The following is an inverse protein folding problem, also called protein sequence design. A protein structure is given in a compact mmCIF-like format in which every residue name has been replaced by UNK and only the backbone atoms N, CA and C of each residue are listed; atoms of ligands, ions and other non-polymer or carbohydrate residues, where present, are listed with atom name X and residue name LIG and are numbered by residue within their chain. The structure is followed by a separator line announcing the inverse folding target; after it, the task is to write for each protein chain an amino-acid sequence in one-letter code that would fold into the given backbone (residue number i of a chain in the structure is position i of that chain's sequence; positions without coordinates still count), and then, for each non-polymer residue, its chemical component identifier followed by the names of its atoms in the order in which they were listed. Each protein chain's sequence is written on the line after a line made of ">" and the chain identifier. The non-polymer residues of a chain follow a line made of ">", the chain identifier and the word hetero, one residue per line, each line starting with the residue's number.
data_IF_690412709715
#
_entry.id   IF_690412709715
#
_cell.length_a   1.000
_cell.length_b   1.000
_cell.length_c   1.000
_cell.angle_alpha   90.00
_cell.angle_beta   90.00
_cell.angle_gamma   90.00
#
_symmetry.space_group_name_H-M   'P 1'
#
loop_
_entity.id
_entity.type
_entity.pdbx_description
1 polymer ?
#
# COMPACT_ATOMS: atom_id res chain seq x y z
N UNK A 1 -4.86 1.94 -12.44
CA UNK A 1 -4.08 2.63 -11.94
C UNK A 1 -2.91 1.43 -11.56
N UNK A 2 -2.76 0.96 -10.72
CA UNK A 2 -1.97 -0.15 -9.29
C UNK A 2 -1.20 -1.38 -10.39
N UNK A 3 -1.44 -1.43 -11.42
CA UNK A 3 -1.11 -1.89 -12.61
C UNK A 3 0.22 -1.37 -13.70
N UNK A 4 -0.47 -0.36 -13.78
CA UNK A 4 0.38 0.75 -14.92
C UNK A 4 1.24 1.97 -13.91
N UNK A 5 0.77 2.29 -13.05
CA UNK A 5 1.40 3.18 -11.90
C UNK A 5 3.06 2.65 -11.87
N UNK A 6 3.10 1.26 -10.73
CA UNK A 6 4.21 0.39 -10.45
C UNK A 6 5.27 0.10 -12.37
N UNK A 7 4.41 -0.34 -13.02
CA UNK A 7 5.28 -0.35 -14.76
C UNK A 7 5.64 0.82 -15.13
N UNK A 8 5.46 1.90 -15.04
CA UNK A 8 5.68 3.07 -15.96
C UNK A 8 6.22 3.62 -15.14
N UNK A 9 6.11 3.47 -13.65
CA UNK A 9 7.42 3.92 -12.88
C UNK A 9 8.42 3.30 -12.61
N UNK A 10 8.56 1.86 -12.41
CA UNK A 10 9.64 1.77 -12.56
C UNK A 10 10.33 1.78 -14.12
N UNK A 11 10.01 1.84 -14.94
CA UNK A 11 10.58 2.00 -16.55
C UNK A 11 11.41 3.19 -16.56
N UNK A 12 10.50 4.08 -15.88
CA UNK A 12 11.15 5.74 -15.98
C UNK A 12 12.26 5.57 -14.72
N UNK A 13 12.14 4.87 -13.27
CA UNK A 13 13.42 5.48 -12.41
C UNK A 13 14.20 4.30 -12.61
N UNK A 14 14.39 3.26 -13.43
CA UNK A 14 15.39 2.31 -13.72
C UNK A 14 16.39 2.93 -14.45
N UNK A 15 16.70 4.37 -14.58
CA UNK A 15 17.69 4.89 -15.13
C UNK A 15 18.78 5.72 -14.16
N UNK A 16 17.70 6.10 -13.28
CA UNK A 16 18.14 7.30 -12.71
C UNK A 16 18.53 6.91 -10.35
N UNK A 17 17.94 5.69 -10.32
CA UNK A 17 18.14 4.99 -9.37
C UNK A 17 18.41 3.43 -9.52
N UNK A 18 18.87 2.63 -8.42
CA UNK A 18 19.42 1.41 -8.71
C UNK A 18 18.04 0.65 -8.46
N UNK A 19 18.21 -0.49 -9.40
CA UNK A 19 17.20 -1.75 -9.74
C UNK A 19 16.20 -2.18 -8.84
N UNK A 20 16.85 -2.00 -7.47
CA UNK A 20 15.82 -2.63 -6.61
C UNK A 20 15.14 -1.05 -5.82
N UNK A 21 15.75 -0.24 -5.34
CA UNK A 21 14.87 1.18 -5.07
C UNK A 21 14.22 1.15 -6.42
N UNK A 22 14.16 1.56 -7.83
CA UNK A 22 13.40 1.81 -8.75
C UNK A 22 11.87 1.03 -8.38
N UNK A 23 12.16 -0.44 -7.94
CA UNK A 23 11.45 -1.27 -7.99
C UNK A 23 10.27 -0.97 -6.59
N UNK A 24 11.29 -0.70 -5.33
CA UNK A 24 10.49 -0.56 -4.38
C UNK A 24 9.57 1.05 -4.21
N UNK A 25 10.29 2.00 -4.66
CA UNK A 25 9.61 3.44 -5.16
C UNK A 25 8.53 3.18 -6.00
N UNK A 26 8.51 2.65 -7.14
CA UNK A 26 7.41 2.14 -7.74
C UNK A 26 6.15 1.16 -7.67
N UNK A 27 6.27 0.37 -6.82
CA UNK A 27 5.54 -0.77 -5.66
C UNK A 27 4.72 0.35 -4.78
N UNK A 28 5.42 1.40 -3.94
CA UNK A 28 4.75 2.31 -2.92
C UNK A 28 4.05 3.44 -4.21
N UNK A 29 4.21 4.19 -4.71
CA UNK A 29 3.61 4.64 -5.46
C UNK A 29 2.80 4.40 -6.44
N UNK A 30 2.57 2.97 -6.67
CA UNK A 30 1.65 2.23 -7.31
C UNK A 30 0.74 1.40 -6.21
N UNK A 31 1.12 1.33 -5.70
CA UNK A 31 -0.32 1.24 -4.04
C UNK A 31 -1.36 2.02 -3.96
N UNK A 32 -2.22 1.84 -3.20
CA UNK A 32 -3.07 2.50 -2.52
C UNK A 32 -2.76 2.47 -0.97
N UNK A 33 -2.85 4.18 -0.28
CA UNK A 33 -2.68 4.32 0.63
C UNK A 33 -3.89 4.52 1.93
N UNK A 34 -4.06 3.22 2.52
CA UNK A 34 -5.03 3.02 3.30
C UNK A 34 -5.31 4.21 3.85
N UNK A 35 -4.41 5.55 4.75
CA UNK A 35 -4.09 6.31 5.55
C UNK A 35 -5.10 7.46 4.58
N UNK A 36 -4.86 6.89 3.14
CA UNK A 36 -5.42 8.79 2.17
C UNK A 36 -7.02 7.99 2.35
N UNK A 37 -7.25 6.85 2.18
CA UNK A 37 -8.57 6.56 1.97
C UNK A 37 -9.22 6.76 2.65
N UNK A 38 -8.66 6.38 4.23
CA UNK A 38 -9.81 6.92 5.80
C UNK A 38 -9.50 8.22 5.71
N UNK A 39 -8.72 9.43 5.15
CA UNK A 39 -8.67 10.22 5.59
C UNK A 39 -9.91 11.15 4.67
N UNK A 40 -9.75 10.59 3.58
CA UNK A 40 -10.78 10.82 2.62
C UNK A 40 -12.33 10.58 3.01
N UNK A 41 -12.44 9.16 3.42
CA UNK A 41 -13.91 8.91 3.96
C UNK A 41 -14.72 9.57 5.54
N UNK A 42 -13.36 10.02 6.05
CA UNK A 42 -13.70 10.87 7.09
C UNK A 42 -14.13 12.08 7.15
N UNK A 43 -12.75 13.08 5.79
CA UNK A 43 -13.48 14.24 5.23
C UNK A 43 -14.95 13.85 4.83
N UNK A 44 -15.55 12.78 3.44
CA UNK A 44 -17.10 13.04 3.67
C UNK A 44 -17.60 12.64 4.41
N UNK A 45 -17.84 11.67 5.39
CA UNK A 45 -18.61 11.83 7.11
C UNK A 45 -18.41 13.08 7.51
N UNK A 46 -17.80 13.82 7.40
CA UNK A 46 -17.79 15.50 7.68
C UNK A 46 -18.85 16.35 7.16
N UNK A 47 -18.56 16.13 6.21
CA UNK A 47 -19.17 16.94 4.62
C UNK A 47 -20.80 16.56 4.31
N UNK A 48 -21.05 15.15 5.64
CA UNK A 48 -22.16 14.83 5.09
C UNK A 48 -22.81 13.67 3.59
N UNK A 49 -21.74 13.96 3.00
CA UNK A 49 -21.83 13.08 1.62
C UNK A 49 -21.48 11.40 2.10
N UNK A 50 -22.68 10.72 1.41
CA UNK A 50 -23.04 9.51 1.61
C UNK A 50 -21.61 8.59 0.57
N UNK A 51 -20.75 7.82 0.78
CA UNK A 51 -20.28 7.45 -0.09
C UNK A 51 -20.24 5.40 0.16
N UNK A 52 -20.43 4.28 -0.73
CA UNK A 52 -20.80 3.07 -0.49
C UNK A 52 -19.65 2.55 0.16
N UNK A 53 -19.80 2.08 1.23
CA UNK A 53 -19.19 0.57 2.20
C UNK A 53 -18.49 -0.64 0.97
N UNK A 54 -18.54 -0.40 -0.08
CA UNK A 54 -18.12 -1.15 -0.95
C UNK A 54 -16.52 -0.40 -1.37
N UNK A 55 -16.44 0.46 -1.31
CA UNK A 55 -15.18 1.67 -1.55
C UNK A 55 -13.99 1.25 -0.51
N UNK A 56 -14.47 0.27 0.49
CA UNK A 56 -13.33 -0.36 1.10
C UNK A 56 -13.06 -1.91 0.39
N UNK A 57 -13.74 -2.49 0.11
CA UNK A 57 -13.48 -3.47 -0.57
C UNK A 57 -12.78 -3.13 -2.14
N UNK A 58 -12.84 -2.19 -2.28
CA UNK A 58 -12.52 -2.09 -3.74
C UNK A 58 -10.94 -1.38 -3.27
N UNK A 59 -10.52 -1.01 -2.22
CA UNK A 59 -8.96 -0.30 -1.99
C UNK A 59 -8.26 -1.35 -1.63
N UNK A 60 -8.73 -2.57 -0.56
CA UNK A 60 -8.17 -4.27 -0.36
C UNK A 60 -8.04 -4.43 -1.79
N UNK A 61 -8.69 -4.30 -2.92
CA UNK A 61 -8.99 -5.61 -3.93
C UNK A 61 -7.79 -4.42 -5.06
N UNK A 62 -7.21 -3.37 -4.72
CA UNK A 62 -6.51 -2.88 -5.85
C UNK A 62 -4.87 -3.20 -4.95
N UNK A 63 -4.65 -3.23 -3.76
CA UNK A 63 -3.76 -3.23 -3.37
C UNK A 63 -2.77 -4.69 -3.57
N UNK A 64 -3.69 -5.92 -3.63
CA UNK A 64 -3.40 -6.99 -3.93
C UNK A 64 -2.36 -7.24 -5.32
N UNK A 65 -3.28 -6.62 -6.20
CA UNK A 65 -2.44 -6.66 -7.78
C UNK A 65 -0.92 -5.73 -7.85
N UNK A 66 -1.16 -4.89 -7.58
CA UNK A 66 0.13 -4.00 -7.20
C UNK A 66 1.47 -4.57 -6.44
N UNK A 67 0.65 -5.23 -5.67
CA UNK A 67 2.12 -5.81 -4.24
C UNK A 67 2.07 -7.16 -5.26
N UNK A 68 1.59 -7.95 -6.09
CA UNK A 68 1.84 -9.31 -6.99
C UNK A 68 2.56 -8.60 -7.68
N UNK A 69 2.57 -7.44 -8.59
CA UNK A 69 3.40 -6.96 -9.42
C UNK A 69 4.87 -6.59 -8.89
N UNK A 70 5.02 -5.65 -7.91
CA UNK A 70 6.26 -5.44 -7.23
C UNK A 70 7.28 -6.53 -7.48
N UNK A 71 6.74 -7.76 -6.12
CA UNK A 71 6.83 -9.07 -5.91
C UNK A 71 7.80 -9.99 -7.08
N UNK A 72 6.83 -9.69 -8.04
CA UNK A 72 7.50 -10.21 -10.13
C UNK A 72 8.31 -9.39 -10.27
N UNK A 73 8.70 -8.60 -10.06
CA UNK A 73 9.41 -7.25 -11.09
C UNK A 73 10.77 -7.47 -10.31
N UNK A 74 10.92 -7.68 -8.84
CA UNK A 74 11.97 -7.17 -7.82
C UNK A 74 12.36 -9.05 -7.46
N UNK A 75 11.80 -10.21 -8.27
CA UNK A 75 12.59 -11.54 -8.92
C UNK A 75 13.25 -11.81 -9.92
N UNK A 76 12.23 -11.08 -10.78
CA UNK A 76 12.62 -11.02 -12.25
C UNK A 76 14.42 -10.08 -12.42
N UNK A 77 14.23 -8.71 -11.05
CA UNK A 77 15.60 -8.13 -11.07
C UNK A 77 16.48 -8.67 -10.60
N UNK A 78 16.25 -9.81 -9.15
CA UNK A 78 17.09 -11.20 -8.67
C UNK A 78 18.32 -11.93 -9.46
N UNK A 79 16.97 -12.52 -10.57
CA UNK A 79 17.46 -13.10 -11.51
C UNK A 79 18.55 -13.02 -12.43
N UNK A 80 18.40 -11.42 -12.94
CA UNK A 80 19.12 -11.29 -13.62
C UNK A 80 20.45 -10.64 -12.71
N UNK A 81 20.72 -10.07 -11.55
CA UNK A 81 21.94 -9.76 -10.59
C UNK A 81 22.67 -10.94 -10.35
N UNK A 82 22.18 -12.26 -10.82
CA UNK A 82 22.92 -13.50 -10.52
C UNK A 82 22.85 -13.68 -9.18
N UNK A 83 22.22 -13.70 -8.30
CA UNK A 83 22.30 -13.51 -6.63
C UNK A 83 21.44 -14.51 -6.05
N UNK A 84 20.62 -15.69 -6.43
CA UNK A 84 20.45 -16.36 -6.21
C UNK A 84 19.53 -17.52 -7.25
N UNK A 85 19.72 -18.85 -6.58
CA UNK A 85 19.39 -20.01 -6.86
C UNK A 85 17.92 -20.26 -6.91
N UNK A 86 17.78 -20.85 -8.49
CA UNK A 86 16.39 -20.82 -9.22
C UNK A 86 15.44 -21.79 -8.32
N UNK A 87 14.18 -21.55 -7.35
CA UNK A 87 13.48 -22.37 -6.88
C UNK A 87 12.02 -21.57 -7.07
N UNK A 88 11.75 -20.14 -6.88
CA UNK A 88 10.64 -19.54 -6.96
C UNK A 88 9.64 -19.73 -7.87
N UNK A 89 8.67 -20.32 -8.71
CA UNK A 89 7.56 -20.59 -9.69
C UNK A 89 6.44 -20.02 -9.25
N UNK A 90 5.98 -19.08 -10.28
CA UNK A 90 4.96 -18.19 -9.81
C UNK A 90 3.87 -19.01 -8.83
N UNK A 91 3.64 -20.30 -8.41
CA UNK A 91 3.39 -20.64 -7.59
C UNK A 91 3.27 -20.13 -5.95
N UNK A 92 5.00 -20.24 -5.84
CA UNK A 92 5.56 -19.51 -4.67
C UNK A 92 5.42 -18.23 -4.78
N UNK A 93 5.22 -17.55 -5.34
CA UNK A 93 4.84 -15.84 -5.32
C UNK A 93 3.79 -15.80 -4.94
N UNK A 94 2.65 -16.40 -5.68
CA UNK A 94 1.10 -16.84 -5.40
C UNK A 94 0.87 -17.07 -3.76
N UNK A 95 1.85 -17.92 -3.82
CA UNK A 95 1.49 -18.63 -2.32
C UNK A 95 2.01 -17.58 -0.97
N UNK A 96 3.00 -16.76 -1.41
CA UNK A 96 3.65 -16.16 -0.49
C UNK A 96 2.59 -14.59 -0.34
N UNK A 97 1.94 -14.46 -1.12
CA UNK A 97 1.17 -13.36 -1.63
C UNK A 97 -0.25 -13.32 -0.52
N UNK A 98 -0.23 -14.90 -0.88
CA UNK A 98 -1.78 -15.32 0.31
C UNK A 98 -1.68 -15.48 1.73
N UNK A 99 0.16 -16.09 1.60
CA UNK A 99 0.46 -16.50 3.28
C UNK A 99 0.85 -15.35 4.16
N UNK A 100 0.98 -13.94 3.22
CA UNK A 100 1.19 -12.27 3.86
C UNK A 100 0.15 -12.70 5.21
N UNK A 101 0.59 -11.99 6.22
CA UNK A 101 0.28 -11.92 7.67
C UNK A 101 -1.02 -10.91 7.38
N UNK A 102 -0.78 -9.69 6.38
CA UNK A 102 -1.42 -8.48 6.29
C UNK A 102 -2.45 -9.07 5.03
N UNK A 103 -2.70 -9.75 4.32
CA UNK A 103 -3.39 -9.91 3.09
C UNK A 103 -4.64 -11.22 3.84
N UNK A 104 -4.27 -12.18 4.62
CA UNK A 104 -4.46 -13.07 5.89
C UNK A 104 -5.20 -12.75 6.79
N UNK A 105 -5.13 -11.68 7.77
CA UNK A 105 -5.64 -10.73 7.87
C UNK A 105 -6.53 -9.90 7.23
N UNK A 106 -6.48 -9.09 6.23
CA UNK A 106 -7.53 -8.63 5.31
C UNK A 106 -8.88 -9.05 4.84
N UNK A 107 -8.28 -10.62 4.42
CA UNK A 107 -9.68 -11.72 3.90
C UNK A 107 -10.13 -12.01 4.84
N UNK A 108 -9.52 -12.80 6.08
CA UNK A 108 -10.15 -12.74 7.04
C UNK A 108 -11.25 -11.71 7.79
N UNK A 109 -11.05 -10.69 8.21
CA UNK A 109 -11.36 -9.53 8.25
C UNK A 109 -12.71 -9.10 7.64
N UNK A 110 -12.47 -9.28 6.07
CA UNK A 110 -13.93 -9.11 5.30
C UNK A 110 -14.83 -10.29 5.79
N UNK A 111 -14.22 -11.58 5.50
CA UNK A 111 -15.09 -12.38 5.72
C UNK A 111 -15.89 -12.45 7.28
N UNK A 112 -15.43 -11.98 8.04
CA UNK A 112 -16.19 -11.64 9.21
C UNK A 112 -17.52 -10.45 9.01
N UNK A 113 -16.06 -9.65 8.77
CA UNK A 113 -17.78 -8.51 8.31
C UNK A 113 -18.54 -8.97 7.56
N UNK A 114 -18.64 -9.94 6.29
CA UNK A 114 -19.32 -10.28 5.85
C UNK A 114 -20.67 -11.31 6.61
N UNK A 115 -20.02 -11.84 7.56
CA UNK A 115 -20.73 -12.77 8.50
C UNK A 115 -21.60 -12.51 9.14
N UNK A 116 -21.05 -10.85 9.89
CA UNK A 116 -21.32 -10.57 11.04
C UNK A 116 -22.28 -9.23 10.92
N UNK A 117 -22.06 -8.48 9.38
CA UNK A 117 -23.04 -7.68 9.36
C UNK A 117 -22.85 -6.24 9.84
N UNK A 118 -24.01 -5.72 10.34
CA UNK A 118 -24.14 -4.14 11.06
C UNK A 118 -24.16 -4.67 12.61
N UNK A 119 -24.15 -5.92 12.74
CA UNK A 119 -24.10 -6.22 14.80
C UNK A 119 -22.84 -6.07 14.74
N UNK A 120 -21.69 -6.80 13.87
CA UNK A 120 -20.12 -6.70 14.18
C UNK A 120 -19.51 -5.18 13.75
N UNK A 121 -19.98 -4.50 13.10
CA UNK A 121 -19.89 -3.45 12.95
C UNK A 121 -20.20 -2.42 14.25
N UNK A 122 -20.99 -2.45 14.51
CA UNK A 122 -21.81 -1.57 16.10
C UNK A 122 -21.07 -2.48 16.80
N UNK A 123 -20.46 -3.51 17.23
CA UNK A 123 -19.46 -3.63 18.31
C UNK A 123 -18.04 -3.42 18.34
N UNK A 124 -17.67 -3.43 16.68
CA UNK A 124 -16.10 -2.64 16.62
C UNK A 124 -15.90 -1.11 15.87
N UNK A 125 -17.07 -0.22 16.61
CA UNK A 125 -17.43 1.02 16.64
C UNK A 125 -16.53 1.28 17.27
N UNK A 126 -16.22 1.32 18.80
CA UNK A 126 -15.52 1.97 19.50
C UNK A 126 -14.12 2.01 19.34
N UNK A 127 -13.45 0.56 18.89
CA UNK A 127 -11.93 0.54 18.34
C UNK A 127 -12.06 0.95 16.78
N UNK A 128 -12.73 0.93 16.51
CA UNK A 128 -12.36 1.04 14.49
C UNK A 128 -12.77 2.78 13.85
N UNK A 129 -13.98 3.34 14.86
CA UNK A 129 -13.86 4.31 14.54
C UNK A 129 -13.81 5.25 15.30
N UNK A 130 -13.77 5.34 16.74
CA UNK A 130 -13.57 6.49 18.37
C UNK A 130 -12.48 6.29 17.82
N UNK A 131 -11.86 5.20 18.42
CA UNK A 131 -10.54 5.27 18.91
C UNK A 131 -9.00 5.39 17.44
N UNK A 132 -9.65 4.68 17.05
CA UNK A 132 -9.16 4.15 15.56
C UNK A 132 -8.03 6.25 15.31
N UNK A 133 -9.63 7.05 15.20
CA UNK A 133 -9.40 8.58 14.92
C UNK A 133 -7.89 8.91 15.74
N UNK A 134 -8.06 9.10 16.73
CA UNK A 134 -6.87 9.36 17.96
C UNK A 134 -6.08 8.47 17.40
N UNK A 135 -5.46 7.40 17.31
CA UNK A 135 -4.65 6.55 17.10
C UNK A 135 -3.88 7.32 15.58
N UNK A 136 -4.71 7.27 14.53
CA UNK A 136 -4.41 7.86 13.04
C UNK A 136 -3.75 9.15 13.06
N UNK A 137 -4.08 10.19 14.16
CA UNK A 137 -3.92 11.21 14.50
C UNK A 137 -2.33 11.22 15.35
N UNK A 138 -2.04 10.66 15.80
CA UNK A 138 -0.36 10.30 16.22
C UNK A 138 0.21 9.33 15.36
N UNK A 139 -0.19 8.90 14.33
CA UNK A 139 0.29 7.87 13.31
C UNK A 139 0.78 8.75 12.44
N UNK A 140 0.43 10.12 11.56
CA UNK A 140 -0.16 10.85 11.16
C UNK A 140 1.29 12.12 11.43
N UNK A 141 1.01 12.60 12.64
CA UNK A 141 1.97 12.74 13.63
C UNK A 141 3.77 12.61 13.36
N UNK A 142 3.66 11.48 13.96
CA UNK A 142 4.97 10.43 13.94
C UNK A 142 5.53 10.38 12.23
N UNK A 143 4.61 10.20 11.76
CA UNK A 143 5.34 10.09 10.14
C UNK A 143 5.50 11.21 9.51
N UNK A 144 4.67 12.18 9.90
CA UNK A 144 5.12 13.63 9.65
C UNK A 144 6.16 14.22 10.03
N UNK A 145 6.79 13.98 11.12
CA UNK A 145 8.21 14.21 11.75
C UNK A 145 9.62 13.75 10.95
N UNK A 146 9.10 12.21 10.49
CA UNK A 146 9.99 11.49 9.67
C UNK A 146 10.19 12.02 8.48
N UNK A 147 9.44 12.72 7.85
CA UNK A 147 8.99 13.29 6.39
C UNK A 147 9.60 14.35 6.49
N UNK A 148 9.35 15.45 7.80
CA UNK A 148 10.08 16.48 7.82
C UNK A 148 11.45 16.25 7.94
N UNK A 149 12.28 15.50 9.09
CA UNK A 149 13.63 15.38 8.90
C UNK A 149 13.97 14.76 7.60
N UNK A 150 13.28 13.74 7.06
CA UNK A 150 13.92 13.42 5.81
C UNK A 150 14.00 14.54 4.46
N UNK A 151 13.23 15.52 4.25
CA UNK A 151 13.30 16.75 3.61
C UNK A 151 14.42 17.76 3.77
N UNK A 152 15.03 17.59 5.25
CA UNK A 152 16.64 18.24 5.40
C UNK A 152 17.53 17.36 4.47
N UNK A 153 17.24 16.32 4.50
CA UNK A 153 18.38 15.27 3.31
C UNK A 153 18.42 15.61 2.27
N UNK A 154 16.98 15.91 1.48
CA UNK A 154 16.91 15.66 0.15
C UNK A 154 17.09 17.29 -0.67
N UNK A 155 17.88 17.94 0.09
CA UNK A 155 18.52 18.99 -0.38
C UNK A 155 19.36 19.17 -1.55
N UNK A 156 20.04 17.71 -1.54
CA UNK A 156 21.02 17.20 -2.76
C UNK A 156 20.91 16.23 -3.60
N UNK A 157 19.54 16.31 -3.68
CA UNK A 157 18.97 15.27 -4.30
C UNK A 157 18.51 15.74 -5.87
N UNK A 158 19.18 14.68 -7.26
CA UNK A 158 18.79 14.98 -8.60
C UNK A 158 17.19 15.89 -8.40
N UNK A 159 16.84 16.54 -9.65
CA UNK A 159 15.53 17.11 -9.73
C UNK A 159 14.27 15.64 -10.40
N UNK A 160 14.83 14.85 -11.02
CA UNK A 160 14.37 14.05 -11.57
C UNK A 160 13.29 12.77 -10.34
N UNK A 161 14.08 12.95 -9.11
CA UNK A 161 13.35 12.32 -8.26
C UNK A 161 12.15 12.88 -7.77
N UNK A 162 12.17 14.24 -7.61
CA UNK A 162 11.16 15.29 -7.18
C UNK A 162 10.12 15.94 -7.84
N UNK A 163 10.20 15.27 -9.46
CA UNK A 163 9.42 15.50 -10.57
C UNK A 163 8.50 13.67 -10.34
N UNK A 164 8.92 12.83 -10.11
CA UNK A 164 7.99 12.07 -9.98
C UNK A 164 7.41 11.35 -8.20
N UNK A 165 7.93 11.87 -7.11
CA UNK A 165 6.98 11.96 -5.91
C UNK A 165 6.01 12.47 -6.06
#
# INVERSE_FOLDING_TARGET
>A
MAIAVPVVGYLALRRAIGQFEAIGVAAVYGSVSAVTFIAATQYLDQAGVPYGGHMAAAMALMESPALVIALMLAHRARRRSGTEMVGATWQEGLRHALTDGSQLVLVGAMAVGILTGETGQKVMAPFSIDLFKGMLSFFLLDMGTVAAMQLRNLAGSPVQAFVYA
#
